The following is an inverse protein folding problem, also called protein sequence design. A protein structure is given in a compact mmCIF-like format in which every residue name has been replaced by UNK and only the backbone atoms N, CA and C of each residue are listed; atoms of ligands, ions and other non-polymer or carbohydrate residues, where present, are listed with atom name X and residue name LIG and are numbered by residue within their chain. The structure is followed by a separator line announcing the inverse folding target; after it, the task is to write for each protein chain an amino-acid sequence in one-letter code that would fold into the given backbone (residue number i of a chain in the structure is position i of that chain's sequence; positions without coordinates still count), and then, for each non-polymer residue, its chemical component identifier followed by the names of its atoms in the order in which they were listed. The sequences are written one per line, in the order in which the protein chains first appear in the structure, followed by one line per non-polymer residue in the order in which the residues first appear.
data_IF_618519269724
#
_entry.id   IF_618519269724
#
_cell.length_a   1.000
_cell.length_b   1.000
_cell.length_c   1.000
_cell.angle_alpha   90.00
_cell.angle_beta   90.00
_cell.angle_gamma   90.00
#
_symmetry.space_group_name_H-M   'P 1'
#
loop_
_entity.id
_entity.type
_entity.pdbx_description
1 polymer ?
#
# COMPACT_ATOMS: atom_id res chain seq x y z
N UNK A 1 -49.62 21.97 39.63
CA UNK A 1 -50.34 22.85 40.52
C UNK A 1 -49.17 23.21 41.76
N UNK A 2 -49.33 24.85 41.58
CA UNK A 2 -48.64 25.14 43.06
C UNK A 2 -47.67 24.91 43.16
N UNK A 3 -46.35 25.85 43.68
CA UNK A 3 -46.19 27.43 44.02
C UNK A 3 -44.53 27.52 43.27
N UNK A 4 -44.92 29.08 42.18
CA UNK A 4 -44.72 30.40 42.84
C UNK A 4 -43.39 30.71 43.75
N UNK A 5 -42.48 31.69 43.31
CA UNK A 5 -41.93 32.97 44.07
C UNK A 5 -40.17 32.82 43.80
N UNK A 6 -39.72 33.72 42.79
CA UNK A 6 -39.40 34.81 42.67
C UNK A 6 -38.46 34.82 43.47
N UNK A 7 -37.46 35.30 42.72
CA UNK A 7 -36.47 36.49 42.74
C UNK A 7 -35.71 36.95 43.87
N UNK A 8 -34.23 36.36 44.17
CA UNK A 8 -33.54 37.63 44.69
C UNK A 8 -31.65 37.28 44.08
N UNK A 9 -31.54 38.55 44.13
CA UNK A 9 -30.02 39.34 43.76
C UNK A 9 -29.14 38.25 42.60
N UNK A 10 -29.51 39.51 41.45
CA UNK A 10 -28.42 39.89 40.56
C UNK A 10 -27.60 40.26 41.28
N UNK A 11 -25.99 39.36 41.12
CA UNK A 11 -24.49 40.10 41.55
C UNK A 11 -23.56 38.97 41.17
N UNK A 12 -22.74 39.58 40.18
CA UNK A 12 -21.11 39.26 39.97
C UNK A 12 -20.73 37.52 40.08
N UNK A 13 -20.22 37.52 38.71
CA UNK A 13 -19.77 36.36 38.56
C UNK A 13 -19.21 36.93 36.50
N UNK A 14 -18.95 38.02 35.88
CA UNK A 14 -18.05 38.30 34.71
C UNK A 14 -16.99 38.11 34.81
N UNK A 15 -16.14 37.27 34.30
CA UNK A 15 -14.69 37.03 33.45
C UNK A 15 -14.57 36.02 33.24
N UNK A 16 -13.63 35.69 31.85
CA UNK A 16 -13.19 34.05 31.70
C UNK A 16 -14.04 33.41 31.02
N UNK A 17 -14.54 33.47 30.11
CA UNK A 17 -14.33 32.46 28.91
C UNK A 17 -13.52 32.90 27.52
N UNK A 18 -12.05 31.59 27.80
CA UNK A 18 -11.32 31.60 26.54
C UNK A 18 -11.49 31.03 25.93
N UNK A 19 -12.30 31.29 24.30
CA UNK A 19 -11.98 30.62 23.31
C UNK A 19 -10.63 30.10 22.59
N UNK A 20 -10.24 28.95 23.30
CA UNK A 20 -8.75 28.26 22.74
C UNK A 20 -8.62 27.62 21.52
N UNK A 21 -8.61 27.80 20.60
CA UNK A 21 -7.78 26.59 19.27
C UNK A 21 -9.11 26.75 18.41
N UNK A 22 -9.30 27.30 17.35
CA UNK A 22 -10.23 27.08 16.67
C UNK A 22 -9.15 27.49 15.37
N UNK A 23 -7.59 28.37 14.78
CA UNK A 23 -6.96 28.90 14.34
C UNK A 23 -5.61 28.31 13.75
N UNK A 24 -5.77 26.39 14.28
CA UNK A 24 -4.22 25.82 13.70
C UNK A 24 -4.17 24.82 12.55
N UNK A 25 -5.78 24.65 12.01
CA UNK A 25 -6.48 23.56 10.54
C UNK A 25 -7.04 24.77 9.52
N UNK A 26 -6.59 25.98 9.45
CA UNK A 26 -6.51 26.48 8.01
C UNK A 26 -5.23 26.73 7.47
N UNK A 27 -3.79 26.20 7.93
CA UNK A 27 -2.60 26.52 7.13
C UNK A 27 -2.15 25.52 6.55
N UNK A 28 -2.43 24.52 5.73
CA UNK A 28 -1.98 23.17 5.40
C UNK A 28 -2.61 23.25 3.82
N UNK A 29 -3.83 23.90 3.55
CA UNK A 29 -3.67 23.82 1.92
C UNK A 29 -3.27 24.85 1.28
N UNK A 30 -1.45 25.28 1.25
CA UNK A 30 -1.01 25.61 0.11
C UNK A 30 -1.41 25.22 -1.55
N UNK A 31 -2.08 26.00 -2.20
CA UNK A 31 -2.31 24.85 -3.20
C UNK A 31 -0.94 24.95 -4.09
N UNK A 32 -0.37 23.52 -4.22
CA UNK A 32 0.73 23.05 -5.58
C UNK A 32 0.99 24.11 -6.26
N UNK A 33 1.94 24.44 -6.57
CA UNK A 33 2.11 25.72 -7.59
C UNK A 33 2.33 25.01 -9.00
N UNK A 34 1.39 24.09 -9.64
CA UNK A 34 1.81 23.32 -10.99
C UNK A 34 0.74 24.15 -11.98
N UNK A 35 0.01 24.63 -11.60
CA UNK A 35 -0.75 25.56 -12.90
C UNK A 35 -1.07 26.44 -13.29
N UNK A 36 0.12 27.83 -12.49
CA UNK A 36 -0.16 29.11 -11.94
C UNK A 36 0.64 29.88 -13.94
N UNK A 37 0.17 29.53 -14.86
CA UNK A 37 0.48 30.37 -16.09
C UNK A 37 -0.50 31.00 -15.92
N UNK A 38 -0.69 32.73 -15.72
CA UNK A 38 -1.72 33.09 -16.18
C UNK A 38 -2.35 33.34 -17.14
N UNK A 39 -3.63 32.43 -17.18
CA UNK A 39 -4.90 32.66 -18.02
C UNK A 39 -5.27 33.88 -17.67
N UNK A 40 -5.02 34.93 -18.93
CA UNK A 40 -6.17 35.84 -19.09
C UNK A 40 -7.44 35.53 -19.11
N UNK A 41 -8.12 35.79 -17.93
CA UNK A 41 -10.01 35.29 -17.97
C UNK A 41 -10.10 36.67 -18.87
N UNK A 42 -11.04 36.01 -19.71
CA UNK A 42 -12.11 36.71 -20.68
C UNK A 42 -13.50 37.04 -19.51
N UNK A 43 -13.92 38.64 -19.08
CA UNK A 43 -15.22 38.77 -18.05
C UNK A 43 -15.85 37.99 -18.52
N UNK A 44 -16.80 37.88 -17.19
CA UNK A 44 -18.03 36.99 -16.31
C UNK A 44 -18.67 35.93 -17.20
N UNK A 45 -18.36 35.48 -18.73
CA UNK A 45 -19.25 34.86 -18.86
C UNK A 45 -18.16 33.30 -18.93
N UNK A 46 -18.86 32.08 -18.22
CA UNK A 46 -18.51 30.85 -17.75
C UNK A 46 -19.00 29.58 -18.65
N UNK A 47 -18.43 28.85 -18.78
CA UNK A 47 -19.18 27.85 -19.40
C UNK A 47 -20.00 27.78 -18.32
N UNK A 48 -21.73 27.02 -18.31
CA UNK A 48 -22.11 26.43 -17.62
C UNK A 48 -22.31 24.48 -17.46
N UNK A 49 -21.67 23.80 -19.03
CA UNK A 49 -22.03 22.75 -19.34
C UNK A 49 -21.61 22.26 -17.74
N UNK A 50 -22.73 20.92 -17.52
CA UNK A 50 -22.69 19.75 -16.16
C UNK A 50 -21.82 18.83 -16.89
N UNK A 51 -21.00 18.88 -15.12
CA UNK A 51 -20.04 17.85 -14.90
C UNK A 51 -18.44 18.45 -14.90
N UNK A 52 -18.67 19.63 -15.37
CA UNK A 52 -17.07 20.05 -15.53
C UNK A 52 -16.55 21.40 -14.95
N UNK A 53 -15.71 21.49 -14.23
CA UNK A 53 -15.49 23.29 -13.67
C UNK A 53 -14.46 23.57 -14.54
N UNK A 54 -14.93 24.35 -15.97
CA UNK A 54 -14.40 24.71 -16.96
C UNK A 54 -13.89 26.16 -16.94
N UNK A 55 -13.22 26.90 -17.63
CA UNK A 55 -12.88 28.14 -18.29
C UNK A 55 -12.91 28.19 -19.60
N UNK A 56 -13.82 29.29 -20.35
CA UNK A 56 -13.48 29.22 -22.21
C UNK A 56 -12.13 29.75 -22.24
N UNK A 57 -11.51 29.11 -23.31
CA UNK A 57 -10.27 30.14 -23.54
C UNK A 57 -10.14 30.04 -25.17
N UNK A 58 -9.82 30.65 -25.79
CA UNK A 58 -9.92 31.52 -27.01
C UNK A 58 -8.77 31.19 -27.76
N UNK A 59 -7.76 30.21 -27.84
CA UNK A 59 -6.30 29.83 -28.10
C UNK A 59 -6.52 28.25 -28.14
N UNK A 60 -6.46 27.27 -29.70
CA UNK A 60 -6.31 26.08 -29.23
C UNK A 60 -4.85 25.45 -28.69
N UNK A 61 -5.23 25.05 -27.62
CA UNK A 61 -3.98 24.36 -26.57
C UNK A 61 -4.59 23.02 -26.76
N UNK A 62 -3.96 22.03 -26.69
CA UNK A 62 -3.68 20.97 -26.36
C UNK A 62 -3.17 20.65 -25.16
N UNK A 63 -3.09 19.64 -23.88
CA UNK A 63 -2.47 19.54 -22.90
C UNK A 63 -1.35 18.08 -23.33
N UNK A 64 -0.50 18.61 -22.77
CA UNK A 64 0.51 17.35 -23.35
C UNK A 64 1.25 16.98 -22.41
N UNK A 65 1.06 15.53 -22.03
CA UNK A 65 1.33 14.59 -20.62
C UNK A 65 2.96 14.90 -20.92
N UNK A 66 3.94 14.63 -22.19
CA UNK A 66 5.22 14.57 -21.63
C UNK A 66 5.90 16.37 -21.20
N UNK A 67 4.99 17.14 -21.30
CA UNK A 67 5.29 18.67 -21.14
C UNK A 67 4.82 18.57 -19.19
N UNK A 68 4.41 17.70 -18.86
CA UNK A 68 3.45 17.96 -17.57
C UNK A 68 4.49 17.37 -16.53
N UNK A 69 4.91 17.37 -15.43
CA UNK A 69 6.32 17.21 -14.50
C UNK A 69 4.98 16.03 -13.75
N UNK A 70 5.88 14.95 -13.42
CA UNK A 70 5.00 13.49 -12.62
C UNK A 70 5.03 14.09 -11.19
N UNK A 71 3.99 12.77 -11.07
CA UNK A 71 3.56 13.30 -9.61
C UNK A 71 4.99 12.23 -8.40
N UNK A 72 5.11 13.41 -7.49
CA UNK A 72 6.46 12.99 -7.08
C UNK A 72 6.48 11.61 -5.82
N UNK A 73 7.47 11.47 -5.91
CA UNK A 73 7.41 10.07 -4.59
C UNK A 73 8.06 10.70 -3.28
N UNK A 74 6.70 10.41 -2.67
CA UNK A 74 6.82 10.54 -1.11
C UNK A 74 7.97 9.79 -0.75
N UNK A 75 8.35 10.12 0.24
CA UNK A 75 9.23 9.48 1.18
C UNK A 75 9.81 10.09 2.96
N UNK A 76 10.30 9.14 3.51
CA UNK A 76 10.33 9.54 5.06
C UNK A 76 11.98 9.57 5.25
N UNK A 77 12.42 8.13 4.92
CA UNK A 77 13.85 8.05 5.43
C UNK A 77 14.99 7.77 3.92
N UNK A 78 15.85 8.22 3.76
CA UNK A 78 17.19 8.00 2.76
C UNK A 78 17.37 6.41 2.78
N UNK A 79 18.42 6.34 1.70
CA UNK A 79 18.97 4.95 1.25
C UNK A 79 19.72 4.24 2.31
N UNK A 80 20.30 5.31 3.44
CA UNK A 80 21.48 5.04 4.95
C UNK A 80 20.48 4.96 5.64
N UNK A 81 19.06 4.74 5.69
CA UNK A 81 18.34 5.09 7.28
C UNK A 81 17.91 6.10 7.74
N UNK A 82 18.27 7.20 7.37
CA UNK A 82 18.11 8.53 8.29
C UNK A 82 16.78 9.24 7.52
N UNK A 83 16.39 9.56 8.69
CA UNK A 83 14.93 10.53 8.27
C UNK A 83 15.53 11.81 7.89
N UNK A 84 14.58 12.06 6.52
CA UNK A 84 15.32 13.71 6.15
C UNK A 84 14.55 14.71 7.07
N UNK A 85 13.13 14.56 7.58
CA UNK A 85 12.39 15.49 8.23
C UNK A 85 11.82 14.83 9.24
N UNK A 86 12.16 15.05 10.59
CA UNK A 86 11.78 14.65 12.06
C UNK A 86 10.27 15.25 11.86
N UNK A 87 9.79 15.83 11.41
CA UNK A 87 7.85 15.87 11.59
C UNK A 87 7.31 15.02 10.76
N UNK A 88 8.17 14.21 9.95
CA UNK A 88 7.83 13.09 8.91
C UNK A 88 7.95 11.74 9.38
N UNK A 89 8.76 11.61 10.83
CA UNK A 89 9.38 10.14 11.80
C UNK A 89 7.60 9.78 11.98
N UNK A 90 6.99 8.72 11.73
CA UNK A 90 5.78 8.27 12.22
C UNK A 90 5.72 7.59 13.94
N UNK A 91 7.29 7.71 14.43
CA UNK A 91 7.18 8.06 15.51
C UNK A 91 6.92 6.25 16.24
N UNK A 92 7.03 5.38 15.45
CA UNK A 92 6.66 3.85 16.06
C UNK A 92 7.70 3.39 16.99
N UNK A 93 6.70 2.64 18.01
CA UNK A 93 7.79 2.04 18.81
C UNK A 93 8.45 0.98 18.59
N UNK A 94 9.96 0.78 19.03
CA UNK A 94 10.84 0.10 18.93
C UNK A 94 10.61 -1.35 18.60
N UNK A 95 9.50 -1.96 19.61
CA UNK A 95 8.92 -3.56 19.76
C UNK A 95 8.03 -3.39 17.85
N UNK A 96 7.55 -2.57 17.62
CA UNK A 96 6.63 -2.59 15.98
C UNK A 96 7.76 -2.43 14.91
N UNK A 97 9.22 -1.39 15.17
CA UNK A 97 9.99 -1.45 14.42
C UNK A 97 10.67 -2.48 14.12
N UNK A 98 11.23 -3.04 15.25
CA UNK A 98 11.55 -4.56 15.19
C UNK A 98 11.03 -5.63 14.26
N UNK A 99 9.56 -5.83 14.58
CA UNK A 99 8.53 -6.84 14.36
C UNK A 99 8.52 -6.45 12.61
N UNK A 100 8.43 -5.24 12.30
CA UNK A 100 8.50 -5.01 10.98
C UNK A 100 9.40 -5.65 10.07
N UNK A 101 10.67 -5.46 10.70
CA UNK A 101 12.37 -6.06 10.02
C UNK A 101 12.47 -7.48 10.42
N UNK A 102 11.35 -8.57 11.39
CA UNK A 102 11.61 -9.42 11.67
C UNK A 102 10.47 -9.97 10.45
N UNK A 103 9.05 -9.57 10.41
CA UNK A 103 8.20 -9.70 9.22
C UNK A 103 8.85 -10.15 7.90
N UNK A 104 9.74 -8.86 7.38
CA UNK A 104 10.13 -9.24 6.02
C UNK A 104 11.13 -10.30 6.16
N UNK A 105 12.33 -9.93 7.08
CA UNK A 105 13.03 -11.05 6.63
C UNK A 105 12.74 -12.55 6.80
N UNK A 106 11.79 -12.54 8.17
CA UNK A 106 10.89 -13.94 7.95
C UNK A 106 10.28 -14.39 6.32
N UNK A 107 9.57 -13.46 5.44
CA UNK A 107 9.43 -13.28 4.35
C UNK A 107 10.45 -14.24 3.50
N UNK A 108 11.49 -13.38 3.43
CA UNK A 108 12.78 -13.08 2.59
C UNK A 108 12.91 -14.70 2.89
N UNK A 109 13.14 -15.43 4.07
CA UNK A 109 13.65 -16.79 4.42
C UNK A 109 12.84 -17.65 4.14
N UNK A 110 11.49 -18.02 4.15
CA UNK A 110 10.16 -18.37 3.79
C UNK A 110 10.79 -18.70 2.22
N UNK A 111 10.79 -17.46 1.50
CA UNK A 111 10.46 -17.49 0.45
C UNK A 111 12.44 -18.15 -0.90
N UNK A 112 13.12 -17.93 -0.08
CA UNK A 112 14.22 -18.67 -0.02
C UNK A 112 13.85 -19.91 -0.28
N UNK A 113 13.33 -20.23 1.03
CA UNK A 113 13.16 -21.95 1.12
C UNK A 113 12.22 -22.66 0.19
N UNK A 114 10.75 -22.07 -0.04
CA UNK A 114 9.62 -22.79 -0.54
C UNK A 114 10.08 -22.51 -2.41
N UNK A 115 11.17 -21.23 -2.51
CA UNK A 115 11.19 -21.37 -4.33
C UNK A 115 12.33 -22.78 -4.54
N UNK A 116 13.76 -23.31 -3.33
CA UNK A 116 14.40 -24.54 -3.38
C UNK A 116 13.83 -25.42 -3.34
N UNK A 117 12.16 -25.56 -2.43
CA UNK A 117 11.40 -26.74 -2.47
C UNK A 117 10.74 -26.67 -4.05
N UNK A 118 10.51 -25.54 -4.44
CA UNK A 118 10.08 -25.78 -5.83
C UNK A 118 10.80 -26.26 -6.82
N UNK A 119 12.33 -25.97 -6.91
CA UNK A 119 13.14 -26.64 -7.63
C UNK A 119 13.54 -28.26 -7.42
N UNK A 120 13.43 -28.43 -6.18
CA UNK A 120 13.23 -29.93 -6.01
C UNK A 120 12.14 -30.66 -6.26
N UNK A 121 11.15 -30.19 -7.09
CA UNK A 121 9.89 -30.51 -7.14
C UNK A 121 8.77 -31.42 -5.88
N UNK A 122 9.10 -30.60 -4.83
CA UNK A 122 8.46 -30.93 -3.87
C UNK A 122 7.27 -29.87 -3.62
N UNK A 123 6.72 -28.63 -4.44
CA UNK A 123 5.83 -27.70 -4.42
C UNK A 123 5.57 -27.91 -5.92
N UNK A 124 4.11 -28.05 -6.61
CA UNK A 124 4.38 -27.37 -8.42
C UNK A 124 5.02 -25.96 -8.74
N UNK A 125 4.35 -25.25 -7.79
CA UNK A 125 4.80 -23.80 -8.13
C UNK A 125 5.28 -22.85 -6.72
N UNK A 126 6.13 -21.78 -7.53
CA UNK A 126 6.13 -20.83 -6.42
C UNK A 126 6.41 -19.20 -6.62
N UNK A 127 5.80 -18.06 -5.87
CA UNK A 127 6.50 -17.02 -6.41
C UNK A 127 7.59 -16.18 -5.01
N UNK A 128 8.26 -15.62 -5.02
CA UNK A 128 8.86 -14.55 -4.10
C UNK A 128 8.27 -13.18 -4.05
N UNK A 129 8.95 -12.60 -3.49
CA UNK A 129 8.08 -11.24 -2.67
C UNK A 129 9.56 -10.10 -2.52
N UNK A 130 10.88 -10.70 -3.03
CA UNK A 130 11.98 -10.01 -2.77
C UNK A 130 11.93 -8.49 -3.38
N UNK A 131 12.11 -7.62 -2.70
CA UNK A 131 12.42 -6.27 -3.11
C UNK A 131 10.69 -5.87 -2.62
N UNK A 132 10.01 -6.25 -2.28
CA UNK A 132 8.33 -5.58 -2.54
C UNK A 132 8.12 -5.66 -0.54
N UNK A 133 8.69 -6.52 0.05
CA UNK A 133 8.67 -6.80 1.72
C UNK A 133 7.78 -5.84 2.44
N UNK A 134 8.96 -4.08 1.97
CA UNK A 134 8.38 -2.95 2.57
C UNK A 134 6.96 -2.17 2.42
N UNK A 135 6.44 -2.94 1.21
CA UNK A 135 5.15 -2.41 0.58
C UNK A 135 3.89 -2.87 1.45
N UNK A 136 4.64 -4.85 1.84
CA UNK A 136 3.64 -5.81 2.44
C UNK A 136 3.10 -5.08 4.09
N UNK A 137 4.37 -5.00 4.80
CA UNK A 137 4.70 -4.96 6.37
C UNK A 137 4.36 -3.35 6.58
N UNK A 138 4.50 -2.61 5.68
CA UNK A 138 4.54 -0.81 6.14
C UNK A 138 2.52 -0.90 5.85
N UNK A 139 2.09 -1.35 4.41
CA UNK A 139 0.67 -1.32 4.63
C UNK A 139 0.08 -1.84 5.96
N UNK A 140 0.23 -3.02 5.78
CA UNK A 140 -0.50 -3.93 6.85
C UNK A 140 -0.35 -3.42 8.20
N UNK A 141 0.76 -3.02 8.68
CA UNK A 141 0.74 -2.15 9.95
C UNK A 141 0.16 -1.36 10.22
N UNK A 142 0.05 -0.23 9.24
CA UNK A 142 -1.10 1.01 9.10
C UNK A 142 -2.62 0.95 9.11
N UNK A 143 -3.13 0.00 8.67
CA UNK A 143 -4.53 -0.78 9.01
C UNK A 143 -4.41 -1.38 10.25
N UNK A 144 -5.87 -1.29 10.44
CA UNK A 144 -6.80 -2.31 11.34
C UNK A 144 -6.92 -3.58 10.38
N UNK A 145 -6.86 -4.44 12.09
CA UNK A 145 -6.62 -5.83 11.52
C UNK A 145 -8.33 -6.58 10.90
N UNK A 146 -8.92 -5.80 11.49
CA UNK A 146 -10.73 -6.02 10.24
C UNK A 146 -10.59 -5.13 9.21
N UNK A 147 -10.03 -4.31 8.77
CA UNK A 147 -9.96 -3.78 7.48
C UNK A 147 -9.67 -4.93 6.56
N UNK A 148 -10.51 -5.26 5.47
CA UNK A 148 -10.37 -6.37 4.28
C UNK A 148 -9.55 -6.16 3.36
N UNK A 149 -8.65 -7.23 2.96
CA UNK A 149 -7.47 -7.30 2.18
C UNK A 149 -7.83 -8.33 0.74
N UNK A 150 -7.66 -7.58 -0.56
CA UNK A 150 -7.65 -8.07 -1.58
C UNK A 150 -6.27 -7.64 -2.14
N UNK A 151 -5.61 -9.56 -2.65
CA UNK A 151 -4.87 -9.49 -3.07
C UNK A 151 -4.50 -9.51 -4.66
N UNK A 152 -3.03 -9.62 -4.92
CA UNK A 152 -2.82 -10.39 -6.64
C UNK A 152 -2.63 -11.46 -6.05
N UNK A 153 -1.19 -11.57 -5.64
CA UNK A 153 -0.55 -13.58 -5.34
C UNK A 153 0.87 -13.01 -4.86
N UNK A 154 1.39 -11.56 -4.71
CA UNK A 154 2.09 -11.26 -3.91
C UNK A 154 2.39 -10.42 -2.72
N UNK A 155 1.11 -10.61 -1.69
CA UNK A 155 1.16 -9.89 -0.73
C UNK A 155 1.20 -11.23 0.90
N UNK A 156 1.70 -11.96 0.36
CA UNK A 156 1.96 -13.07 1.69
C UNK A 156 3.05 -12.36 2.92
N UNK A 157 3.79 -11.24 2.30
CA UNK A 157 3.84 -10.27 3.83
C UNK A 157 2.76 -9.75 4.50
N UNK A 158 1.45 -9.67 4.11
CA UNK A 158 0.69 -8.68 4.60
C UNK A 158 -0.18 -10.24 5.77
N UNK A 159 0.14 -11.00 5.18
CA UNK A 159 -0.46 -12.02 6.06
C UNK A 159 0.78 -12.56 6.92
N UNK A 160 1.61 -12.43 7.11
CA UNK A 160 2.86 -12.75 7.63
C UNK A 160 2.51 -11.66 9.09
N UNK A 161 2.91 -10.63 8.41
CA UNK A 161 2.42 -9.26 9.83
C UNK A 161 0.73 -9.48 10.44
N UNK A 162 -0.14 -10.09 9.75
CA UNK A 162 -1.46 -10.27 10.78
C UNK A 162 -1.42 -11.66 11.25
N UNK A 163 0.05 -12.45 11.45
CA UNK A 163 -0.10 -13.71 12.38
C UNK A 163 -0.49 -15.04 11.49
N UNK A 164 -0.39 -15.24 10.57
CA UNK A 164 -0.96 -16.12 9.60
C UNK A 164 0.81 -17.02 9.68
N UNK A 165 0.73 -18.18 10.11
CA UNK A 165 1.57 -19.26 11.02
C UNK A 165 2.55 -19.65 9.39
N UNK A 166 3.90 -19.59 9.61
CA UNK A 166 4.17 -20.44 8.74
C UNK A 166 3.68 -22.00 8.07
N UNK A 167 3.16 -22.71 9.41
CA UNK A 167 2.95 -24.16 8.53
C UNK A 167 1.61 -23.68 7.36
N UNK A 168 0.60 -22.53 8.37
CA UNK A 168 -0.06 -22.26 7.13
C UNK A 168 0.23 -22.09 5.55
N UNK A 169 1.29 -21.12 5.85
CA UNK A 169 2.00 -20.89 4.04
C UNK A 169 1.82 -22.01 3.28
N UNK A 170 3.40 -23.20 4.37
CA UNK A 170 3.26 -24.66 3.87
C UNK A 170 2.54 -25.35 3.20
N UNK A 171 1.03 -25.32 4.31
CA UNK A 171 0.10 -26.42 4.08
C UNK A 171 -0.17 -25.29 2.49
N UNK A 172 -0.71 -24.84 2.51
CA UNK A 172 -1.30 -24.44 1.50
C UNK A 172 -0.48 -24.59 0.01
N UNK A 173 0.96 -24.21 0.36
CA UNK A 173 1.82 -24.53 -1.17
C UNK A 173 2.18 -26.07 -1.10
N UNK A 174 1.80 -26.97 0.10
CA UNK A 174 2.10 -28.52 -0.33
C UNK A 174 0.46 -28.98 -1.09
N UNK A 175 -0.56 -28.87 -1.15
CA UNK A 175 -2.04 -29.34 -0.35
C UNK A 175 -2.35 -30.20 0.42
N UNK A 176 -1.24 -29.74 1.78
CA UNK A 176 -1.73 -30.69 2.20
C UNK A 176 -2.97 -30.88 3.07
N UNK A 177 -3.02 -31.95 3.86
CA UNK A 177 -4.58 -31.98 4.42
C UNK A 177 -5.10 -30.77 5.53
N UNK A 178 -4.02 -30.23 6.34
CA UNK A 178 -3.91 -29.07 6.75
C UNK A 178 -4.04 -27.97 6.07
N UNK A 179 -4.29 -28.12 5.52
CA UNK A 179 -4.63 -27.12 4.19
C UNK A 179 -5.90 -26.40 4.43
N UNK A 180 -6.18 -25.13 4.73
CA UNK A 180 -7.81 -24.34 4.85
C UNK A 180 -8.57 -24.45 3.30
N UNK A 181 -7.47 -24.39 2.21
CA UNK A 181 -7.90 -24.04 1.17
C UNK A 181 -8.32 -25.36 0.29
N UNK A 182 -7.73 -26.72 1.10
CA UNK A 182 -7.94 -28.71 0.70
C UNK A 182 -7.14 -28.62 -0.39
N UNK A 183 -6.36 -28.57 -0.69
CA UNK A 183 -5.68 -28.33 -1.61
C UNK A 183 -6.44 -27.60 -3.05
N UNK A 184 -7.04 -27.57 -3.21
CA UNK A 184 -7.82 -26.68 -4.06
C UNK A 184 -7.69 -25.47 -5.31
N UNK A 185 -6.33 -25.03 -4.81
CA UNK A 185 -5.57 -23.91 -5.19
C UNK A 185 -4.25 -23.95 -6.13
N UNK A 186 -3.69 -23.21 -7.10
CA UNK A 186 -2.73 -23.69 -6.87
C UNK A 186 -1.65 -22.63 -5.64
N UNK A 187 -0.34 -23.42 -5.51
CA UNK A 187 0.44 -22.82 -4.59
C UNK A 187 0.98 -20.96 -4.29
N UNK A 188 0.72 -20.63 -3.51
CA UNK A 188 0.70 -19.06 -3.13
C UNK A 188 -0.82 -18.44 -3.23
N UNK A 189 -1.79 -19.36 -3.49
CA UNK A 189 -3.66 -18.65 -3.93
C UNK A 189 -3.86 -18.34 -1.87
N UNK A 190 -3.28 -18.10 -1.29
CA UNK A 190 -3.28 -17.78 0.54
C UNK A 190 -4.95 -17.25 0.71
N UNK A 191 -5.43 -17.55 1.40
CA UNK A 191 -6.68 -16.80 1.93
C UNK A 191 -6.72 -17.26 3.72
N UNK A 192 -7.14 -16.36 4.01
CA UNK A 192 -7.46 -16.00 5.20
C UNK A 192 -9.23 -15.37 6.03
N UNK A 193 -10.23 -16.24 6.45
CA UNK A 193 -11.51 -15.81 6.69
C UNK A 193 -11.13 -14.61 8.13
N UNK A 194 -10.58 -15.21 8.99
CA UNK A 194 -10.13 -14.64 10.32
C UNK A 194 -9.15 -13.65 10.47
N UNK A 195 -8.16 -13.45 9.49
CA UNK A 195 -7.49 -12.66 9.18
C UNK A 195 -7.72 -11.24 8.16
N UNK A 196 -8.99 -11.72 7.86
CA UNK A 196 -10.00 -10.59 6.82
C UNK A 196 -8.74 -10.41 5.53
N UNK A 197 -8.47 -11.42 4.98
CA UNK A 197 -7.83 -11.62 3.66
C UNK A 197 -7.96 -12.35 2.38
N UNK A 198 -8.93 -11.92 1.55
CA UNK A 198 -9.77 -12.83 0.51
C UNK A 198 -8.74 -13.85 0.11
N UNK A 199 -9.02 -14.99 -0.07
CA UNK A 199 -8.24 -15.80 -1.12
C UNK A 199 -8.01 -15.23 -2.69
N UNK A 200 -6.79 -15.71 -2.59
CA UNK A 200 -6.55 -15.46 -3.93
C UNK A 200 -7.07 -15.83 -5.08
N UNK A 201 -7.02 -15.32 -6.08
CA UNK A 201 -7.22 -15.62 -7.64
C UNK A 201 -6.08 -15.47 -8.76
N UNK A 202 -6.24 -16.24 -9.63
CA UNK A 202 -5.06 -15.95 -10.37
C UNK A 202 -5.35 -14.83 -11.50
N UNK A 203 -6.98 -14.73 -12.04
CA UNK A 203 -7.36 -13.67 -12.70
C UNK A 203 -6.81 -12.07 -12.19
N UNK A 204 -5.91 -11.65 -13.14
CA UNK A 204 -5.71 -10.54 -12.83
C UNK A 204 -7.06 -9.46 -12.97
N UNK A 205 -6.70 -8.30 -11.75
CA UNK A 205 -7.45 -7.20 -11.42
C UNK A 205 -9.17 -8.01 -10.81
N UNK A 206 -9.40 -8.66 -11.06
CA UNK A 206 -10.26 -9.18 -11.01
C UNK A 206 -11.20 -9.27 -9.40
N UNK A 207 -9.78 -9.20 -8.59
CA UNK A 207 -10.46 -8.60 -7.44
C UNK A 207 -10.76 -7.22 -6.79
N UNK A 208 -10.65 -6.37 -7.79
CA UNK A 208 -10.12 -4.73 -8.03
C UNK A 208 -11.89 -4.53 -7.83
N UNK A 209 -12.71 -4.80 -8.57
CA UNK A 209 -14.31 -4.52 -8.68
C UNK A 209 -14.65 -5.23 -7.48
N UNK A 210 -14.56 -6.40 -6.43
CA UNK A 210 -14.68 -7.19 -5.75
C UNK A 210 -14.38 -6.30 -4.80
N UNK A 211 -13.28 -5.44 -4.19
CA UNK A 211 -12.80 -4.30 -3.76
C UNK A 211 -13.99 -3.58 -3.49
N UNK A 212 -14.20 -2.89 -4.56
CA UNK A 212 -15.15 -1.81 -4.58
C UNK A 212 -16.56 -2.16 -4.00
N UNK A 213 -16.88 -3.07 -4.61
CA UNK A 213 -18.44 -3.82 -3.81
C UNK A 213 -18.31 -3.81 -2.56
N UNK A 214 -16.97 -4.54 -2.32
CA UNK A 214 -17.25 -4.75 -0.42
C UNK A 214 -16.56 -3.31 0.68
N UNK A 215 -16.37 -2.69 -0.18
CA UNK A 215 -16.17 -1.58 0.50
C UNK A 215 -17.39 -0.35 0.50
N UNK A 216 -18.20 -0.82 -0.61
CA UNK A 216 -19.46 -0.10 -0.28
C UNK A 216 -20.31 -0.91 0.29
N UNK A 217 -20.52 -2.14 0.85
CA UNK A 217 -21.02 -2.86 1.45
C UNK A 217 -20.63 -2.60 3.10
N UNK A 218 -19.09 -2.22 3.43
CA UNK A 218 -19.04 -2.02 4.33
C UNK A 218 -19.44 -0.20 4.72
N UNK A 219 -19.28 0.79 3.82
CA UNK A 219 -19.93 1.98 4.17
C UNK A 219 -21.50 1.97 4.37
N UNK A 220 -22.55 1.05 3.84
CA UNK A 220 -23.59 1.19 3.72
C UNK A 220 -23.84 0.51 5.39
N UNK A 221 -23.11 -0.43 5.64
CA UNK A 221 -22.87 -0.74 6.82
C UNK A 221 -22.56 -0.10 8.51
N UNK A 222 -22.06 1.37 7.80
CA UNK A 222 -21.40 2.22 8.71
C UNK A 222 -20.29 1.93 10.10
N UNK A 223 -19.72 0.51 9.49
CA UNK A 223 -18.75 0.03 10.47
C UNK A 223 -17.21 0.41 10.71
N UNK A 224 -17.06 1.58 10.01
CA UNK A 224 -16.27 2.23 10.45
C UNK A 224 -14.74 1.54 9.77
N UNK A 225 -15.04 0.19 9.21
CA UNK A 225 -13.47 -0.51 8.35
C UNK A 225 -13.64 0.36 6.69
N UNK A 226 -12.57 -0.38 6.29
CA UNK A 226 -11.96 0.15 5.10
C UNK A 226 -11.47 -1.05 4.48
N UNK A 227 -11.67 -1.38 2.82
CA UNK A 227 -11.13 -2.43 2.59
C UNK A 227 -9.67 -2.14 1.48
N UNK A 228 -8.65 -2.63 1.56
CA UNK A 228 -7.41 -2.22 0.70
C UNK A 228 -7.35 -3.48 -0.89
N UNK A 229 -6.66 -3.29 -1.82
CA UNK A 229 -6.77 -3.63 -2.81
C UNK A 229 -5.66 -3.62 -3.41
N UNK A 230 -4.64 -4.41 -3.33
CA UNK A 230 -3.37 -4.75 -4.20
C UNK A 230 -3.56 -5.05 -5.67
N UNK A 231 -2.84 -4.42 -6.19
CA UNK A 231 -2.16 -4.90 -7.67
C UNK A 231 -1.08 -4.32 -7.99
N UNK A 232 -0.48 -4.82 -9.84
CA UNK A 232 0.63 -4.56 -9.63
C UNK A 232 0.31 -3.83 -10.53
N UNK A 233 1.38 -2.87 -11.72
CA UNK A 233 0.99 -2.13 -12.50
C UNK A 233 0.68 -2.59 -14.18
N UNK A 234 0.75 -3.77 -13.97
CA UNK A 234 0.60 -4.54 -15.25
C UNK A 234 -1.30 -4.58 -15.12
N UNK A 235 -1.26 -5.73 -14.38
CA UNK A 235 -2.80 -5.72 -13.80
C UNK A 235 -3.49 -4.51 -14.05
N UNK A 236 -3.55 -2.97 -13.36
CA UNK A 236 -3.75 -2.14 -13.94
C UNK A 236 -3.82 -1.80 -15.46
N UNK A 237 -3.60 -2.27 -16.43
CA UNK A 237 -3.91 -2.44 -17.40
C UNK A 237 -5.64 -3.22 -18.10
N UNK A 238 -5.94 -4.15 -16.76
CA UNK A 238 -7.01 -4.81 -17.32
C UNK A 238 -8.15 -3.94 -17.37
N UNK A 239 -9.18 -4.36 -17.60
CA UNK A 239 -10.18 -3.69 -18.04
C UNK A 239 -10.69 -3.53 -16.44
N UNK A 240 -11.17 -4.35 -15.62
CA UNK A 240 -11.42 -4.73 -14.14
C UNK A 240 -11.26 -3.64 -13.49
N UNK A 241 -9.61 -3.02 -13.94
CA UNK A 241 -8.97 -1.92 -12.84
C UNK A 241 -9.94 -0.54 -13.44
N UNK A 242 -9.73 -0.19 -15.05
CA UNK A 242 -11.25 0.86 -14.76
C UNK A 242 -12.79 0.60 -14.52
N UNK A 243 -13.57 -0.15 -14.34
CA UNK A 243 -14.49 0.01 -13.82
C UNK A 243 -14.40 -0.38 -11.77
N UNK A 244 -13.03 -1.11 -11.60
CA UNK A 244 -13.47 -0.58 -9.96
C UNK A 244 -12.84 0.80 -9.82
N UNK A 245 -11.95 1.62 -10.61
CA UNK A 245 -11.14 3.12 -10.03
C UNK A 245 -12.98 3.91 -10.12
N UNK A 246 -13.67 3.61 -11.05
CA UNK A 246 -14.69 4.28 -11.63
C UNK A 246 -16.03 4.49 -10.40
N UNK A 247 -16.29 3.48 -10.26
CA UNK A 247 -17.06 2.57 -9.38
C UNK A 247 -16.52 2.96 -7.85
N UNK A 248 -15.74 2.78 -7.33
CA UNK A 248 -14.90 3.50 -5.89
C UNK A 248 -15.42 4.97 -5.99
N UNK A 249 -14.99 6.02 -7.34
CA UNK A 249 -15.18 7.21 -7.07
C UNK A 249 -16.40 7.40 -6.96
N UNK A 250 -17.60 7.23 -7.94
CA UNK A 250 -18.84 7.39 -8.45
C UNK A 250 -19.79 7.12 -6.86
N UNK A 251 -19.21 5.75 -6.66
CA UNK A 251 -19.87 5.22 -5.45
C UNK A 251 -19.43 5.48 -3.55
N UNK A 252 -18.55 6.23 -4.08
CA UNK A 252 -17.73 6.83 -2.72
C UNK A 252 -17.51 5.72 -1.67
N UNK A 253 -16.28 4.86 -1.86
CA UNK A 253 -16.86 3.74 -1.20
C UNK A 253 -14.89 3.84 -0.55
N UNK A 254 -15.26 3.71 0.53
CA UNK A 254 -13.91 3.49 1.72
C UNK A 254 -13.07 2.33 1.09
N UNK A 255 -11.88 2.70 -0.21
CA UNK A 255 -11.30 1.84 -0.20
C UNK A 255 -9.96 2.70 -0.88
N UNK A 256 -8.75 1.38 0.01
CA UNK A 256 -7.36 2.10 -0.43
C UNK A 256 -7.15 1.04 -1.95
N UNK A 257 -6.66 1.62 -3.38
CA UNK A 257 -6.55 1.13 -4.22
C UNK A 257 -4.23 0.77 -4.19
N UNK A 258 -3.75 0.24 -3.72
CA UNK A 258 -1.86 -0.04 -3.85
C UNK A 258 -1.68 -0.57 -4.94
N UNK A 259 -1.31 0.16 -5.48
CA UNK A 259 -0.42 -0.30 -7.10
C UNK A 259 1.18 -0.46 -5.97
N UNK A 260 1.59 -1.68 -7.09
CA UNK A 260 3.00 -1.86 -6.35
C UNK A 260 3.39 -2.36 -8.10
N UNK A 261 4.04 -0.67 -8.47
CA UNK A 261 4.77 -0.22 -9.46
C UNK A 261 6.36 -0.99 -9.43
N UNK A 262 6.44 -2.55 -9.56
CA UNK A 262 7.75 -3.02 -9.75
C UNK A 262 8.74 -2.72 -11.24
N UNK A 263 8.00 -2.30 -11.67
CA UNK A 263 8.75 -2.03 -13.33
C UNK A 263 8.56 -3.23 -14.22
N UNK A 264 7.54 -4.47 -13.99
CA UNK A 264 7.63 -5.60 -14.83
C UNK A 264 6.51 -6.34 -14.52
N UNK A 265 5.75 -6.18 -15.67
CA UNK A 265 4.85 -7.37 -16.05
C UNK A 265 5.26 -8.42 -16.23
N UNK A 266 5.60 -9.64 -15.50
CA UNK A 266 6.43 -10.86 -16.36
C UNK A 266 7.69 -10.42 -17.16
N UNK A 267 8.06 -10.38 -18.44
CA UNK A 267 8.48 -9.62 -18.92
C UNK A 267 8.61 -8.47 -19.45
N UNK A 268 7.66 -8.10 -19.50
CA UNK A 268 6.87 -6.53 -20.27
C UNK A 268 7.41 -5.41 -19.71
N UNK A 269 8.77 -4.46 -19.92
CA UNK A 269 8.79 -3.11 -18.89
C UNK A 269 7.73 -2.10 -18.72
N UNK A 270 7.64 -1.85 -17.61
CA UNK A 270 7.00 -0.29 -18.04
C UNK A 270 6.35 0.34 -19.13
N UNK A 271 7.56 0.93 -19.93
CA UNK A 271 7.48 1.45 -21.10
C UNK A 271 6.65 0.65 -21.89
N UNK A 272 6.43 -0.53 -22.22
CA UNK A 272 5.35 -1.15 -23.13
C UNK A 272 4.00 -1.56 -22.51
N UNK A 273 3.94 -0.95 -20.84
CA UNK A 273 2.70 -1.18 -20.71
C UNK A 273 1.83 0.30 -20.70
N UNK A 274 2.04 1.06 -20.52
CA UNK A 274 1.82 2.20 -20.35
C UNK A 274 2.64 3.58 -20.95
N UNK A 275 2.29 5.01 -21.19
CA UNK A 275 2.90 6.04 -21.27
C UNK A 275 2.71 7.01 -21.27
N UNK A 276 1.54 7.35 -20.33
CA UNK A 276 1.35 8.03 -18.71
C UNK A 276 2.39 7.97 -17.71
N UNK A 277 2.04 8.53 -16.86
CA UNK A 277 2.90 9.02 -15.55
C UNK A 277 2.73 7.64 -14.66
N UNK A 278 2.83 6.71 -14.86
CA UNK A 278 2.72 5.47 -14.09
C UNK A 278 0.94 5.46 -13.99
N UNK A 279 0.62 4.66 -12.88
CA UNK A 279 -0.76 4.67 -11.93
C UNK A 279 -1.45 5.42 -11.69
N UNK A 280 -0.66 5.93 -10.64
CA UNK A 280 -1.19 7.54 -9.71
C UNK A 280 -1.44 8.32 -10.70
N UNK A 281 -1.19 8.78 -11.41
CA UNK A 281 -1.96 9.78 -12.85
C UNK A 281 -3.47 9.76 -13.05
N UNK A 282 -3.44 8.45 -13.31
CA UNK A 282 -4.83 7.88 -13.01
C UNK A 282 -5.69 7.78 -12.63
N UNK A 283 -5.51 7.81 -11.30
CA UNK A 283 -6.50 8.06 -10.13
C UNK A 283 -7.23 9.82 -10.17
N UNK A 284 -5.73 10.74 -10.56
CA UNK A 284 -6.72 12.17 -10.52
C UNK A 284 -7.28 11.93 -11.72
N UNK A 285 -7.78 11.47 -12.35
CA UNK A 285 -8.69 11.33 -14.05
C UNK A 285 -9.97 10.66 -13.40
N UNK A 286 -9.80 10.14 -12.16
CA UNK A 286 -11.21 9.52 -12.01
C UNK A 286 -11.87 10.28 -10.54
N UNK A 287 -11.51 11.68 -10.34
CA UNK A 287 -11.33 12.11 -8.68
C UNK A 287 -10.91 11.81 -7.53
N UNK A 288 -10.08 10.62 -7.72
CA UNK A 288 -9.69 10.15 -6.33
C UNK A 288 -8.31 10.57 -5.73
N UNK A 289 -8.25 10.82 -4.37
CA UNK A 289 -6.87 11.31 -3.38
C UNK A 289 -6.09 10.19 -4.27
N UNK A 290 -4.89 10.48 -4.08
CA UNK A 290 -3.87 10.02 -5.26
C UNK A 290 -2.29 10.47 -4.79
N UNK A 291 -1.72 9.34 -4.23
CA UNK A 291 -0.40 9.79 -3.80
C UNK A 291 0.42 8.65 -4.61
N UNK A 292 2.02 9.32 -5.07
CA UNK A 292 2.63 7.90 -5.01
C UNK A 292 3.87 8.15 -4.00
N UNK A 293 4.30 6.99 -3.36
CA UNK A 293 5.45 6.63 -2.42
C UNK A 293 6.80 5.92 -2.94
N UNK A 294 7.85 6.25 -1.98
CA UNK A 294 8.92 5.15 -2.38
C UNK A 294 8.37 3.97 -1.67
N UNK A 295 8.64 2.47 -2.45
CA UNK A 295 7.94 1.23 -1.64
C UNK A 295 8.90 0.51 -1.02
N UNK A 296 10.30 0.92 -1.04
CA UNK A 296 11.62 0.56 -0.41
C UNK A 296 11.25 1.34 0.84
N UNK A 297 10.64 1.97 1.53
CA UNK A 297 10.53 2.79 2.82
C UNK A 297 9.36 2.49 2.72
N UNK A 298 9.54 1.35 4.33
CA UNK A 298 8.73 1.18 5.03
C UNK A 298 7.86 2.39 6.30
N UNK A 299 8.37 3.09 6.30
CA UNK A 299 7.64 4.50 7.10
C UNK A 299 6.89 5.43 6.02
N UNK A 300 7.65 5.58 5.02
CA UNK A 300 6.90 6.12 3.93
C UNK A 300 5.33 5.59 3.38
N UNK A 301 5.77 3.96 3.31
CA UNK A 301 4.49 3.41 2.94
C UNK A 301 3.28 3.14 4.36
N UNK A 302 3.86 3.37 5.58
CA UNK A 302 3.09 3.01 6.69
C UNK A 302 2.28 4.29 6.94
N UNK A 303 2.73 5.75 6.70
CA UNK A 303 2.62 6.80 6.61
C UNK A 303 1.45 7.32 5.83
N UNK A 304 1.74 7.11 4.79
CA UNK A 304 0.50 7.46 3.49
C UNK A 304 -0.38 6.43 3.32
N UNK A 305 -0.17 4.88 3.72
CA UNK A 305 -1.45 4.22 3.96
C UNK A 305 -2.28 4.35 5.52
N UNK A 306 -1.79 5.27 6.32
CA UNK A 306 -2.49 5.62 7.67
C UNK A 306 -2.85 6.33 7.23
N UNK A 307 -2.56 7.30 6.51
CA UNK A 307 -3.67 8.88 6.12
C UNK A 307 -4.36 8.39 5.13
N UNK A 308 -4.69 7.42 3.91
CA UNK A 308 -5.48 6.98 3.01
C UNK A 308 -7.01 6.47 3.99
N UNK A 309 -5.98 5.56 4.65
CA UNK A 309 -7.35 4.79 5.45
C UNK A 309 -7.96 5.30 6.49
N UNK A 310 -7.54 6.78 6.93
CA UNK A 310 -8.05 8.00 7.72
C UNK A 310 -9.39 8.75 6.82
N UNK A 311 -8.80 9.01 5.43
CA UNK A 311 -9.70 9.34 4.72
C UNK A 311 -10.51 8.21 4.00
N UNK A 312 -10.43 7.41 3.74
CA UNK A 312 -11.19 6.29 3.46
C UNK A 312 -12.50 6.28 4.60
N UNK A 313 -12.08 5.99 5.98
CA UNK A 313 -13.36 5.48 7.11
C UNK A 313 -13.80 6.92 7.34
N UNK A 314 -12.82 8.48 7.47
CA UNK A 314 -13.93 9.59 7.58
C UNK A 314 -14.56 10.32 6.44
N UNK A 315 -14.39 9.71 5.29
CA UNK A 315 -14.60 10.71 4.07
C UNK A 315 -15.61 9.83 3.77
N UNK A 316 -15.28 8.57 3.43
CA UNK A 316 -16.25 7.28 2.55
C UNK A 316 -15.71 7.27 0.90
N UNK A 317 -14.09 8.51 0.74
CA UNK A 317 -13.28 8.45 -0.58
C UNK A 317 -12.24 7.54 -0.74
N UNK A 318 -12.69 6.88 -1.81
CA UNK A 318 -11.37 5.52 -2.50
C UNK A 318 -10.07 7.10 -3.06
N UNK A 319 -9.15 6.39 -2.50
CA UNK A 319 -7.37 6.74 -2.27
C UNK A 319 -6.51 5.64 -2.84
N UNK A 320 -5.91 6.56 -4.25
CA UNK A 320 -4.80 5.21 -4.61
C UNK A 320 -3.67 5.56 -4.60
N UNK A 321 -3.13 4.47 -4.10
CA UNK A 321 -1.35 4.81 -3.61
C UNK A 321 -0.85 3.63 -5.07
N UNK A 322 0.11 5.07 -5.47
CA UNK A 322 1.82 3.57 -6.31
C UNK A 322 2.63 3.60 -5.55
N UNK A 323 2.98 2.88 -4.87
CA UNK A 323 4.49 2.60 -4.28
C UNK A 323 5.47 1.74 -5.58
N UNK A 324 6.27 3.13 -5.70
CA UNK A 324 7.78 2.60 -6.72
C UNK A 324 8.38 1.76 -6.02
N UNK A 325 8.71 0.65 -6.51
CA UNK A 325 9.52 -0.86 -5.95
C UNK A 325 10.22 -1.09 -7.23
N UNK A 326 11.18 -2.46 -7.05
CA UNK A 326 11.76 -3.25 -7.95
C UNK A 326 11.34 -4.85 -7.82
N UNK A 327 11.12 -4.91 -8.78
CA UNK A 327 10.90 -6.74 -8.76
C UNK A 327 12.03 -7.51 -8.41
N UNK A 328 13.05 -7.83 -7.52
CA UNK A 328 14.49 -8.00 -7.36
C UNK A 328 14.27 -9.74 -7.65
N UNK A 329 13.54 -10.47 -7.64
CA UNK A 329 13.62 -11.94 -8.32
C UNK A 329 12.75 -12.32 -9.16
N UNK A 330 12.83 -13.52 -9.63
CA UNK A 330 11.81 -13.78 -11.44
C UNK A 330 10.32 -13.65 -10.90
N UNK A 331 9.59 -13.41 -12.08
CA UNK A 331 8.03 -12.93 -12.24
C UNK A 331 7.60 -14.55 -11.18
N UNK A 332 7.86 -15.77 -10.92
CA UNK A 332 7.58 -16.95 -10.65
C UNK A 332 8.72 -18.02 -10.74
N UNK A 333 8.55 -19.09 -10.37
CA UNK A 333 10.02 -20.39 -10.59
C UNK A 333 9.00 -21.15 -11.80
N UNK A 334 8.45 -20.31 -13.10
CA UNK A 334 8.17 -20.64 -14.30
C UNK A 334 9.17 -19.51 -15.32
N UNK A 335 9.42 -18.71 -14.80
CA UNK A 335 9.96 -17.40 -15.39
C UNK A 335 11.81 -17.37 -15.19
N UNK A 336 12.41 -17.08 -15.98
CA UNK A 336 13.69 -16.98 -16.13
C UNK A 336 14.08 -15.42 -16.29
N UNK A 337 14.12 -14.56 -15.54
CA UNK A 337 14.22 -13.04 -15.85
C UNK A 337 15.33 -12.82 -16.36
N UNK A 338 16.67 -13.46 -16.75
CA UNK A 338 17.80 -12.81 -17.66
C UNK A 338 17.89 -12.98 -19.03
N UNK A 339 16.38 -13.89 -19.24
CA UNK A 339 16.29 -13.90 -20.85
C UNK A 339 15.69 -11.71 -21.32
N UNK A 340 14.99 -11.30 -20.34
CA UNK A 340 14.86 -9.81 -20.70
C UNK A 340 15.15 -8.82 -19.84
N UNK A 341 15.86 -8.71 -18.94
CA UNK A 341 16.47 -7.86 -18.36
C UNK A 341 18.24 -8.05 -17.62
N UNK A 342 18.49 -6.85 -17.80
CA UNK A 342 20.38 -7.13 -17.73
C UNK A 342 20.35 -7.30 -15.71
N UNK A 343 21.35 -7.99 -15.75
CA UNK A 343 22.17 -8.71 -14.42
C UNK A 343 22.27 -7.66 -13.52
N UNK A 344 23.27 -6.64 -13.92
CA UNK A 344 23.15 -5.56 -13.89
C UNK A 344 22.53 -4.45 -13.01
N UNK A 345 21.58 -4.18 -13.86
CA UNK A 345 19.76 -3.59 -13.18
C UNK A 345 19.36 -4.42 -11.56
N UNK A 346 19.60 -5.62 -11.92
CA UNK A 346 18.74 -6.49 -10.90
C UNK A 346 19.66 -6.22 -9.09
N UNK A 347 21.08 -6.52 -10.30
CA UNK A 347 22.07 -5.71 -9.08
C UNK A 347 22.39 -4.34 -8.43
N UNK A 348 22.08 -3.97 -9.41
CA UNK A 348 21.79 -2.17 -8.48
C UNK A 348 20.97 -2.23 -7.66
N UNK A 349 19.68 -2.86 -7.60
CA UNK A 349 18.33 -2.71 -6.61
C UNK A 349 18.89 -3.62 -5.20
N UNK A 350 19.18 -5.04 -5.62
CA UNK A 350 19.19 -5.85 -4.42
C UNK A 350 20.41 -5.46 -3.79
N UNK A 351 21.73 -4.10 -4.31
CA UNK A 351 22.37 -4.16 -3.39
C UNK A 351 22.67 -2.43 -3.26
N UNK A 352 21.79 -1.60 -3.42
CA UNK A 352 21.68 -0.40 -3.21
C UNK A 352 20.46 0.05 -2.55
N UNK A 353 19.23 -0.50 -2.70
CA UNK A 353 17.98 0.19 -2.67
C UNK A 353 16.68 -1.38 -2.15
N UNK A 354 17.16 -1.69 -0.55
CA UNK A 354 15.84 -2.79 -0.70
C UNK A 354 15.38 -2.21 0.82
N UNK A 355 14.37 -2.34 0.84
CA UNK A 355 13.31 -2.44 2.42
C UNK A 355 14.35 -2.98 3.66
N UNK A 356 14.68 -4.16 3.50
CA UNK A 356 15.20 -4.88 4.60
C UNK A 356 16.78 -4.35 5.14
N UNK A 357 17.61 -3.74 4.24
CA UNK A 357 18.88 -3.41 4.23
C UNK A 357 18.71 -1.54 4.92
N UNK A 358 17.22 -0.74 4.17
CA UNK A 358 17.42 0.63 4.82
C UNK A 358 16.85 0.77 6.34
N UNK A 359 15.54 -0.55 6.62
CA UNK A 359 15.35 -0.25 7.87
C UNK A 359 16.20 -1.48 8.69
N UNK A 360 17.22 -1.90 8.57
CA UNK A 360 18.21 -2.74 9.53
C UNK A 360 19.27 -0.81 9.65
N UNK A 361 19.66 -0.32 8.62
CA UNK A 361 20.40 0.84 8.56
C UNK A 361 19.88 1.62 9.44
N UNK A 362 18.23 2.15 9.97
CA UNK A 362 18.06 3.11 10.60
C UNK A 362 17.64 2.53 11.86
N UNK A 363 17.59 0.80 12.01
CA UNK A 363 17.72 0.81 13.46
C UNK A 363 19.35 0.76 14.44
N UNK A 364 20.20 0.01 13.33
CA UNK A 364 20.88 0.12 13.97
C UNK A 364 22.21 1.52 14.76
N UNK A 365 21.44 3.01 13.22
CA UNK A 365 21.46 4.17 14.12
C UNK A 365 20.90 4.48 15.00
N UNK A 366 19.59 3.73 15.45
CA UNK A 366 19.05 4.37 16.82
C UNK A 366 19.39 3.44 17.93
N UNK A 367 20.59 2.27 17.52
CA UNK A 367 20.69 1.50 18.81
C UNK A 367 19.64 0.79 19.17
N UNK A 368 18.90 0.01 18.23
CA UNK A 368 17.77 -0.71 18.32
C UNK A 368 18.26 -2.55 18.15
N UNK A 369 19.23 -2.58 16.70
CA UNK A 369 19.51 -3.87 16.21
C UNK A 369 21.36 -3.64 16.14
N UNK A 370 21.95 -4.97 16.40
CA UNK A 370 23.24 -4.75 15.99
C UNK A 370 23.47 -6.63 14.80
N UNK A 371 25.09 -6.39 15.10
CA UNK A 371 25.15 -7.58 14.50
C UNK A 371 25.00 -8.71 14.98
N UNK A 372 25.31 -8.76 16.39
CA UNK A 372 24.36 -10.38 17.28
C UNK A 372 23.12 -10.33 16.78
N UNK A 373 22.28 -9.37 17.19
CA UNK A 373 20.58 -9.66 17.40
C UNK A 373 20.59 -10.12 15.83
N UNK A 374 21.38 -9.30 14.64
CA UNK A 374 21.02 -10.07 13.31
C UNK A 374 21.68 -11.19 13.41
N UNK A 375 22.57 -12.15 13.94
CA UNK A 375 23.11 -13.34 13.96
C UNK A 375 22.13 -14.37 14.39
N UNK A 376 21.85 -13.96 15.57
CA UNK A 376 20.90 -14.54 16.25
C UNK A 376 19.53 -14.82 15.37
N UNK A 377 18.76 -13.84 15.00
CA UNK A 377 17.60 -13.91 14.70
C UNK A 377 18.00 -14.57 13.10
N UNK A 378 18.88 -14.76 12.16
CA UNK A 378 19.10 -15.19 11.38
C UNK A 378 19.08 -16.64 11.30
N UNK A 379 19.49 -17.13 12.24
CA UNK A 379 19.99 -18.77 12.52
C UNK A 379 18.28 -19.28 13.70
N UNK A 380 17.50 -18.08 13.98
CA UNK A 380 16.05 -18.63 14.63
C UNK A 380 14.99 -18.43 13.20
N UNK A 381 15.62 -17.65 12.48
CA UNK A 381 14.13 -17.81 11.31
C UNK A 381 14.58 -18.58 10.16
N UNK A 382 15.55 -19.00 9.99
CA UNK A 382 15.81 -20.19 9.61
C UNK A 382 15.67 -21.75 10.14
N UNK A 383 15.73 -21.26 11.79
CA UNK A 383 15.32 -23.03 12.14
C UNK A 383 13.31 -22.70 12.24
N UNK A 384 12.99 -21.82 11.84
CA UNK A 384 11.76 -21.76 12.07
C UNK A 384 11.03 -22.47 10.60
N UNK A 385 11.34 -21.52 9.67
CA UNK A 385 11.06 -21.69 8.36
C UNK A 385 11.43 -23.19 7.90
N UNK A 386 12.90 -23.80 8.41
CA UNK A 386 12.92 -25.10 8.09
C UNK A 386 11.78 -26.02 8.89
N UNK A 387 11.98 -25.85 10.00
CA UNK A 387 10.73 -27.07 10.64
C UNK A 387 9.40 -27.14 10.14
N UNK A 388 8.93 -25.80 9.88
CA UNK A 388 7.62 -26.01 9.14
C UNK A 388 7.65 -26.58 7.76
N UNK A 389 8.74 -26.64 6.78
CA UNK A 389 9.19 -27.78 5.61
C UNK A 389 8.97 -28.83 5.98
N UNK A 390 10.12 -29.46 7.20
CA UNK A 390 10.12 -30.99 7.21
C UNK A 390 9.31 -31.39 7.43
N UNK A 391 8.28 -31.14 8.36
CA UNK A 391 7.20 -32.15 8.70
C UNK A 391 6.41 -32.47 8.12
N UNK A 392 6.69 -31.36 6.40
CA UNK A 392 5.39 -31.86 5.51
C UNK A 392 5.93 -32.66 3.93
N UNK A 393 7.09 -32.86 4.40
CA UNK A 393 7.53 -33.75 2.96
C UNK A 393 8.03 -35.32 3.38
#
# INVERSE_FOLDING_TARGET
MSRLLSRKVFKTFLKFHEPCCLSSMQQLLKPTRVLANKVQYINEDRPEFPGSKSVFVNKLKFLWPEKMEGIPVYRVMNRKGEIYDSSEDPGLSKETVIKMYKDMTMLNTMDRILYESQRQGRISFYMTNFGEEGTHIGTAAALNPKDLVFGQYREAGVLMWRGFTLDQFMNQCYGSCEDMGKGRQMPVHYGSKDLHFVTISSPLATQMPQASGAAYGFKRAQNGLCVICYFGEGAASEGDAHAALNFAATLECPVIFFCRNNGYAISTPTRDQYRGDGIASRGIGYGMVTARVDGNDVFAVYKVTKAAREICVQENRPVLIEAMTYRIGHHSTSDDSSAYRSVDEVSHWNKEDTPIARLRLYMIKKGWWNDDAEKEWKQDSKKQASHGSLCKS
#
